data_IF_112297332836
#
_entry.id   IF_112297332836
#
_cell.length_a   1.000
_cell.length_b   1.000
_cell.length_c   1.000
_cell.angle_alpha   90.00
_cell.angle_beta   90.00
_cell.angle_gamma   90.00
#
_symmetry.space_group_name_H-M   'P 1'
#
loop_
_entity.id
_entity.type
_entity.pdbx_description
1 polymer ?
#
# COMPACT_ATOMS: atom_id res chain seq x y z
N UNK A 1 -58.02 -16.29 -20.72
CA UNK A 1 -59.29 -15.90 -19.84
C UNK A 1 -58.53 -15.19 -18.45
N UNK A 2 -58.63 -14.28 -18.05
CA UNK A 2 -58.17 -13.48 -17.05
C UNK A 2 -58.47 -13.41 -15.59
N UNK A 3 -57.80 -13.92 -14.85
CA UNK A 3 -57.94 -13.42 -13.31
C UNK A 3 -57.18 -12.44 -13.22
N UNK A 4 -57.80 -11.51 -12.27
CA UNK A 4 -56.87 -10.44 -11.40
C UNK A 4 -57.53 -10.67 -10.27
N UNK A 5 -56.35 -10.66 -9.28
CA UNK A 5 -56.59 -10.16 -7.81
C UNK A 5 -55.93 -9.28 -7.32
N UNK A 6 -56.89 -7.90 -6.38
CA UNK A 6 -56.50 -7.01 -5.82
C UNK A 6 -56.02 -7.01 -4.63
N UNK A 7 -54.84 -5.86 -4.55
CA UNK A 7 -54.02 -5.68 -3.58
C UNK A 7 -54.89 -4.94 -2.13
N UNK A 8 -54.78 -5.19 -1.07
CA UNK A 8 -55.50 -4.94 -0.19
C UNK A 8 -54.23 -3.78 1.16
N UNK A 9 -54.62 -2.85 1.16
CA UNK A 9 -53.69 -1.85 1.90
C UNK A 9 -54.43 -1.74 3.18
N UNK A 10 -53.44 -2.15 4.51
CA UNK A 10 -54.28 -2.19 5.67
C UNK A 10 -52.88 -0.25 5.97
N UNK A 11 -54.26 0.36 6.56
CA UNK A 11 -53.36 1.49 7.02
C UNK A 11 -53.44 1.31 8.47
N UNK A 12 -52.07 1.71 9.35
CA UNK A 12 -51.65 1.64 10.97
C UNK A 12 -51.55 3.56 11.26
N UNK A 13 -52.70 3.56 11.89
CA UNK A 13 -52.73 5.33 12.09
C UNK A 13 -52.23 4.77 13.27
N UNK A 14 -50.83 5.73 13.68
CA UNK A 14 -50.11 5.99 14.98
C UNK A 14 -50.49 7.21 15.71
N UNK A 15 -50.71 7.58 16.64
CA UNK A 15 -51.25 8.47 17.27
C UNK A 15 -50.12 8.99 18.23
N UNK A 16 -49.50 10.07 18.11
CA UNK A 16 -48.32 10.73 18.45
C UNK A 16 -48.83 10.98 20.15
N UNK A 17 -48.28 11.20 21.00
CA UNK A 17 -49.01 12.10 22.08
C UNK A 17 -47.82 12.65 22.51
N UNK A 18 -47.94 14.27 22.47
CA UNK A 18 -47.26 14.73 22.98
C UNK A 18 -47.10 15.30 24.34
N UNK A 19 -46.40 14.96 25.22
CA UNK A 19 -46.18 15.37 26.38
C UNK A 19 -45.09 16.84 26.45
N UNK A 20 -45.96 17.87 26.82
CA UNK A 20 -45.37 19.18 27.31
C UNK A 20 -44.90 19.39 28.39
N UNK A 21 -43.64 19.15 28.73
CA UNK A 21 -43.14 19.87 30.51
C UNK A 21 -42.72 21.37 29.78
N UNK A 22 -43.54 22.18 31.00
CA UNK A 22 -43.22 23.49 31.29
C UNK A 22 -42.10 23.00 32.65
N UNK A 23 -40.49 24.00 32.12
CA UNK A 23 -40.05 24.43 33.55
C UNK A 23 -39.94 25.64 34.11
N UNK A 24 -40.52 26.41 34.65
CA UNK A 24 -40.07 27.44 35.67
C UNK A 24 -38.46 27.93 35.50
N UNK A 25 -38.65 29.23 35.18
CA UNK A 25 -37.32 30.23 35.32
C UNK A 25 -37.16 30.04 36.49
N UNK A 26 -35.75 29.99 37.17
CA UNK A 26 -35.29 30.23 38.35
C UNK A 26 -33.86 31.24 37.84
N UNK A 27 -33.98 32.28 38.18
CA UNK A 27 -32.65 33.17 38.24
C UNK A 27 -31.31 33.19 38.95
N UNK A 28 -30.20 32.50 38.71
CA UNK A 28 -28.82 33.03 39.97
C UNK A 28 -27.66 32.80 38.81
N UNK A 29 -26.88 34.01 38.85
CA UNK A 29 -25.26 33.69 38.81
C UNK A 29 -25.01 33.66 38.07
N UNK A 30 -24.36 34.82 36.78
CA UNK A 30 -23.39 34.80 35.95
C UNK A 30 -21.88 34.48 36.73
N UNK A 31 -21.65 33.28 36.47
CA UNK A 31 -19.85 33.26 36.61
C UNK A 31 -19.05 32.69 35.41
N UNK A 32 -18.40 33.51 34.57
CA UNK A 32 -17.98 33.16 33.27
C UNK A 32 -16.55 32.32 34.02
N UNK A 33 -16.56 30.98 33.47
CA UNK A 33 -15.52 30.43 33.41
C UNK A 33 -15.48 30.24 32.13
N UNK A 34 -14.48 31.02 31.98
CA UNK A 34 -13.75 30.65 30.57
C UNK A 34 -12.64 29.86 30.68
N UNK A 35 -13.29 28.71 30.16
CA UNK A 35 -12.37 27.62 29.68
C UNK A 35 -12.33 26.92 28.57
N UNK A 36 -11.71 27.90 28.37
CA UNK A 36 -10.59 27.87 26.84
C UNK A 36 -9.45 26.05 26.61
N UNK A 37 -10.52 25.23 26.76
CA UNK A 37 -9.81 23.92 26.70
C UNK A 37 -9.71 23.91 24.87
N UNK A 38 -8.13 24.28 24.91
CA UNK A 38 -7.62 24.29 23.01
C UNK A 38 -7.59 22.42 23.63
N UNK A 39 -8.33 21.77 23.27
CA UNK A 39 -7.68 20.14 22.97
C UNK A 39 -6.87 20.56 21.91
N UNK A 40 -5.28 19.76 22.90
CA UNK A 40 -3.88 19.79 22.09
C UNK A 40 -4.20 18.93 20.99
N UNK A 41 -4.26 19.35 19.94
CA UNK A 41 -4.38 18.85 18.69
C UNK A 41 -3.24 17.49 18.53
N UNK A 42 -3.43 15.99 18.39
CA UNK A 42 -2.45 15.43 18.61
C UNK A 42 -1.58 14.96 17.44
N UNK A 43 -0.01 15.18 17.47
CA UNK A 43 0.74 15.48 16.57
C UNK A 43 0.19 14.20 15.28
N UNK A 44 -0.44 14.49 14.24
CA UNK A 44 -0.62 13.37 13.42
C UNK A 44 0.54 12.15 12.65
N UNK A 45 1.67 13.09 12.94
CA UNK A 45 3.00 12.58 12.52
C UNK A 45 4.15 12.49 13.64
N UNK A 46 4.04 11.95 14.70
CA UNK A 46 4.98 11.82 15.58
C UNK A 46 6.03 11.09 15.29
N UNK A 47 6.33 10.08 14.52
CA UNK A 47 7.59 9.58 14.20
C UNK A 47 8.02 10.33 12.76
N UNK A 48 7.87 11.29 12.29
CA UNK A 48 8.25 12.59 11.97
C UNK A 48 9.37 13.85 12.21
N UNK A 49 9.90 14.23 11.79
CA UNK A 49 10.92 15.36 12.15
C UNK A 49 10.60 16.52 10.90
N UNK A 50 10.62 17.99 11.82
CA UNK A 50 10.66 18.98 10.33
C UNK A 50 12.07 19.11 10.12
N UNK A 51 12.17 19.66 8.35
CA UNK A 51 11.02 20.33 7.75
C UNK A 51 10.11 19.36 7.14
N UNK A 52 10.47 18.32 6.56
CA UNK A 52 9.65 17.47 5.77
C UNK A 52 8.31 17.05 6.16
N UNK A 53 7.99 17.18 7.69
CA UNK A 53 6.68 16.68 8.50
C UNK A 53 5.79 18.28 8.44
N UNK A 54 6.17 19.29 8.33
CA UNK A 54 5.17 20.51 8.50
C UNK A 54 5.32 20.93 6.72
N UNK A 55 5.89 20.21 6.12
CA UNK A 55 5.66 20.55 4.21
C UNK A 55 4.38 19.18 4.16
N UNK A 56 4.48 18.48 4.13
CA UNK A 56 3.26 17.01 4.04
C UNK A 56 2.18 17.73 4.78
N UNK A 57 2.27 18.13 6.49
CA UNK A 57 1.11 19.41 7.11
C UNK A 57 0.52 20.01 6.15
N UNK A 58 1.18 21.06 5.57
CA UNK A 58 0.85 22.28 5.06
C UNK A 58 0.16 21.89 3.76
N UNK A 59 1.06 20.98 2.64
CA UNK A 59 0.32 20.36 1.64
C UNK A 59 -1.55 20.19 1.64
N UNK A 60 -0.85 18.85 2.75
CA UNK A 60 -2.26 18.23 3.41
C UNK A 60 -3.64 19.47 3.51
N UNK A 61 -3.11 20.37 4.58
CA UNK A 61 -3.96 21.52 4.87
C UNK A 61 -4.74 21.99 3.50
N UNK A 62 -3.46 22.39 2.75
CA UNK A 62 -3.85 23.34 1.37
C UNK A 62 -5.11 22.80 0.53
N UNK A 63 -4.69 21.66 0.43
CA UNK A 63 -5.81 20.69 -0.73
C UNK A 63 -6.87 20.19 -0.33
N UNK A 64 -7.06 20.31 1.16
CA UNK A 64 -8.05 19.94 1.66
C UNK A 64 -8.90 21.27 2.72
N UNK A 65 -8.45 22.67 2.63
CA UNK A 65 -9.34 23.38 3.04
C UNK A 65 -10.21 23.96 1.81
N UNK A 66 -11.20 23.69 2.45
CA UNK A 66 -12.82 24.11 1.33
C UNK A 66 -12.53 25.80 0.86
N UNK A 67 -13.42 26.10 -0.63
CA UNK A 67 -13.12 27.83 -0.58
C UNK A 67 -11.41 27.84 -0.95
N UNK A 68 -10.73 27.42 -0.99
CA UNK A 68 -9.38 28.15 -2.03
C UNK A 68 -9.08 27.31 -3.03
N UNK A 69 -8.45 28.31 -3.99
CA UNK A 69 -8.08 27.88 -5.43
C UNK A 69 -7.34 26.41 -5.31
N UNK A 70 -6.49 25.84 -4.40
CA UNK A 70 -5.94 24.58 -4.34
C UNK A 70 -7.06 23.42 -3.77
N UNK A 71 -7.93 23.62 -3.69
CA UNK A 71 -8.83 22.56 -2.71
C UNK A 71 -9.14 21.63 -3.86
N UNK A 72 -9.15 20.41 -3.46
CA UNK A 72 -9.29 19.03 -4.02
C UNK A 72 -10.71 18.69 -3.80
N UNK A 73 -11.39 18.08 -4.53
CA UNK A 73 -12.69 17.24 -3.94
C UNK A 73 -12.21 15.93 -3.48
N UNK A 74 -12.76 15.53 -2.20
CA UNK A 74 -12.77 14.29 -1.99
C UNK A 74 -12.14 13.03 -2.81
N UNK A 75 -12.98 12.83 -3.72
CA UNK A 75 -13.52 11.83 -5.31
C UNK A 75 -11.77 11.76 -5.38
N UNK A 76 -11.23 12.95 -5.57
CA UNK A 76 -10.35 13.41 -6.87
C UNK A 76 -8.82 13.03 -5.64
N UNK A 77 -8.58 12.69 -4.20
CA UNK A 77 -7.89 12.79 -3.24
C UNK A 77 -7.51 11.43 -3.18
N UNK A 78 -6.25 10.90 -3.91
CA UNK A 78 -5.91 10.11 -4.43
C UNK A 78 -3.83 10.10 -4.00
N UNK A 79 -4.16 8.78 -3.26
CA UNK A 79 -2.43 8.54 -2.98
C UNK A 79 -1.91 7.71 -2.98
N UNK A 80 -0.53 7.24 -3.85
CA UNK A 80 -0.30 6.41 -4.43
C UNK A 80 1.69 5.72 -3.56
N UNK A 81 1.41 4.73 -2.92
CA UNK A 81 2.57 4.40 -2.31
C UNK A 81 3.22 3.10 -2.93
N UNK A 82 4.31 2.90 -3.64
CA UNK A 82 5.33 1.84 -3.65
C UNK A 82 5.22 0.99 -2.37
N UNK A 83 5.24 -0.62 -2.45
CA UNK A 83 5.66 -1.39 -0.89
C UNK A 83 6.57 -1.16 -0.45
N UNK A 84 7.91 -2.17 -1.46
CA UNK A 84 9.24 -2.44 -1.27
C UNK A 84 9.70 -1.18 -1.00
N UNK A 85 10.65 -1.23 0.31
CA UNK A 85 11.54 -0.08 0.26
C UNK A 85 10.93 1.26 0.78
N UNK A 86 9.08 1.00 0.61
CA UNK A 86 8.46 2.32 0.37
C UNK A 86 7.70 2.06 2.17
N UNK A 87 7.08 1.54 1.92
CA UNK A 87 6.31 0.81 3.14
C UNK A 87 6.90 -0.04 3.93
N UNK A 88 7.48 -1.01 3.93
CA UNK A 88 8.25 -1.91 4.41
C UNK A 88 9.80 -2.09 3.75
N UNK A 89 10.66 -2.67 4.87
CA UNK A 89 12.10 -3.03 4.45
C UNK A 89 11.91 -3.85 3.41
N UNK A 90 12.75 -4.08 2.31
CA UNK A 90 13.39 -4.60 0.96
C UNK A 90 14.06 -5.30 1.09
N UNK A 91 15.69 -5.03 1.97
CA UNK A 91 16.63 -6.23 2.18
C UNK A 91 16.37 -6.91 2.93
N UNK A 92 16.17 -8.75 3.01
CA UNK A 92 15.96 -9.02 1.64
C UNK A 92 14.72 -8.76 0.94
N UNK A 93 14.33 -8.91 -0.17
CA UNK A 93 13.42 -8.89 -0.85
C UNK A 93 11.57 -9.43 -0.10
N UNK A 94 10.65 -9.49 0.32
CA UNK A 94 9.89 -10.12 0.91
C UNK A 94 9.02 -11.24 -0.50
N UNK A 95 9.12 -10.56 -1.42
CA UNK A 95 8.51 -11.43 -2.76
C UNK A 95 9.48 -12.82 -3.04
N UNK A 96 11.22 -12.63 -2.83
CA UNK A 96 11.91 -13.62 -2.96
C UNK A 96 11.88 -14.24 -1.88
N UNK A 97 11.50 -14.22 -0.51
CA UNK A 97 11.20 -14.96 0.48
C UNK A 97 10.22 -15.95 0.22
N UNK A 98 9.36 -15.50 -0.47
CA UNK A 98 7.88 -15.55 -0.81
C UNK A 98 8.26 -16.85 -1.37
N UNK A 99 9.07 -16.78 -2.26
CA UNK A 99 8.98 -17.81 -3.51
C UNK A 99 10.42 -18.62 -3.02
N UNK A 100 11.18 -18.51 -2.05
CA UNK A 100 11.79 -19.33 -1.74
C UNK A 100 11.18 -20.37 -0.98
N UNK A 101 10.20 -20.00 0.39
CA UNK A 101 9.13 -20.35 0.97
C UNK A 101 8.74 -21.44 0.01
N UNK A 102 7.94 -20.88 -1.31
CA UNK A 102 7.28 -22.24 -2.42
C UNK A 102 7.79 -23.05 -2.53
N UNK A 103 9.30 -22.43 -2.80
CA UNK A 103 10.23 -23.80 -3.55
C UNK A 103 10.25 -24.76 -2.62
N UNK A 104 10.56 -24.83 -0.99
CA UNK A 104 10.33 -25.56 -0.11
C UNK A 104 9.25 -26.47 -0.09
N UNK A 105 7.82 -26.00 -0.45
CA UNK A 105 6.97 -26.47 -0.37
C UNK A 105 7.06 -27.40 -1.35
N UNK A 106 7.27 -26.96 -3.10
CA UNK A 106 7.01 -27.29 -4.09
C UNK A 106 8.00 -28.94 -4.42
N UNK A 107 9.40 -28.37 -3.96
CA UNK A 107 10.40 -29.87 -3.69
C UNK A 107 9.95 -30.81 -2.74
N UNK A 108 9.61 -30.77 -1.87
CA UNK A 108 9.01 -31.73 -0.71
C UNK A 108 7.72 -32.60 -1.27
N UNK A 109 7.01 -31.70 -1.87
CA UNK A 109 5.70 -32.59 -2.70
C UNK A 109 6.28 -32.91 -3.94
N UNK A 110 7.35 -32.91 -4.99
CA UNK A 110 8.12 -33.54 -5.96
C UNK A 110 9.14 -33.60 -5.65
N UNK A 111 10.15 -33.99 -5.63
CA UNK A 111 11.58 -34.03 -4.77
C UNK A 111 12.68 -34.33 -6.40
N UNK A 112 11.81 -34.89 -7.34
CA UNK A 112 12.43 -34.64 -8.89
C UNK A 112 12.51 -33.26 -9.31
N UNK A 113 12.03 -32.20 -9.02
CA UNK A 113 11.55 -30.87 -9.37
C UNK A 113 13.41 -29.77 -8.87
N UNK A 114 13.92 -31.19 -7.64
CA UNK A 114 14.93 -30.26 -6.96
C UNK A 114 16.33 -30.16 -7.81
N UNK A 115 15.83 -30.90 -9.01
CA UNK A 115 17.22 -31.14 -10.08
C UNK A 115 16.97 -30.45 -11.21
N UNK A 116 16.10 -29.57 -11.44
CA UNK A 116 15.44 -28.76 -12.18
C UNK A 116 15.38 -27.18 -12.18
N UNK A 117 16.01 -26.13 -13.36
CA UNK A 117 15.92 -25.29 -12.78
C UNK A 117 14.15 -24.89 -12.89
N UNK A 118 13.75 -23.40 -12.03
CA UNK A 118 14.66 -23.00 -11.36
C UNK A 118 14.73 -23.17 -9.83
N UNK A 119 14.22 -24.09 -9.69
CA UNK A 119 14.62 -24.69 -8.50
C UNK A 119 15.80 -25.13 -7.90
N UNK A 120 16.34 -25.97 -9.03
CA UNK A 120 17.96 -26.64 -8.59
C UNK A 120 18.39 -24.86 -7.77
N UNK A 121 18.55 -23.70 -8.26
CA UNK A 121 19.12 -22.86 -8.25
C UNK A 121 19.05 -22.50 -6.32
N UNK A 122 17.23 -22.25 -6.20
CA UNK A 122 16.70 -22.24 -5.00
C UNK A 122 17.66 -23.44 -3.87
N UNK A 123 17.31 -24.29 -4.04
CA UNK A 123 17.97 -25.71 -3.20
C UNK A 123 19.58 -25.38 -3.10
N UNK A 124 20.13 -25.47 -4.05
CA UNK A 124 21.73 -25.43 -3.62
C UNK A 124 22.11 -23.88 -3.62
N UNK A 125 21.22 -22.50 -3.49
CA UNK A 125 21.85 -21.89 -3.14
C UNK A 125 22.91 -20.77 -4.41
N UNK A 126 21.96 -20.73 -5.49
CA UNK A 126 23.61 -21.11 -7.04
C UNK A 126 23.06 -19.59 -7.27
N UNK A 127 23.97 -18.58 -6.06
CA UNK A 127 23.54 -16.87 -6.84
C UNK A 127 23.65 -16.54 -8.31
N UNK A 128 24.76 -17.87 -8.74
CA UNK A 128 25.36 -17.67 -10.08
C UNK A 128 24.12 -17.50 -11.14
N UNK A 129 23.43 -18.07 -10.84
CA UNK A 129 22.15 -18.61 -12.14
C UNK A 129 20.94 -17.12 -11.72
N UNK A 130 20.71 -16.64 -11.05
CA UNK A 130 20.36 -15.61 -10.37
C UNK A 130 20.76 -13.82 -11.02
N UNK A 131 22.15 -13.80 -10.94
CA UNK A 131 23.03 -12.71 -11.00
C UNK A 131 23.02 -12.85 -12.89
N UNK A 132 23.47 -14.17 -13.43
CA UNK A 132 23.42 -13.97 -14.82
C UNK A 132 22.28 -13.71 -15.41
N UNK A 133 21.43 -14.71 -14.97
CA UNK A 133 19.80 -14.53 -15.61
C UNK A 133 18.91 -13.50 -15.43
N UNK A 134 19.53 -12.32 -14.70
CA UNK A 134 18.81 -11.45 -14.22
C UNK A 134 17.32 -11.35 -13.92
N UNK A 135 16.70 -10.84 -14.55
CA UNK A 135 15.20 -10.54 -14.26
C UNK A 135 14.53 -11.76 -15.30
N UNK A 136 14.79 -12.18 -16.22
CA UNK A 136 14.75 -13.51 -16.09
C UNK A 136 14.99 -14.30 -15.92
N UNK A 137 15.63 -14.48 -15.11
CA UNK A 137 15.81 -15.66 -13.91
C UNK A 137 14.93 -15.24 -12.69
N UNK A 138 14.43 -14.74 -12.38
CA UNK A 138 13.46 -14.05 -11.02
C UNK A 138 12.07 -14.30 -11.97
N UNK A 139 11.51 -14.02 -13.18
CA UNK A 139 10.51 -14.36 -13.45
C UNK A 139 10.38 -15.68 -13.70
N UNK A 140 10.97 -16.58 -14.29
CA UNK A 140 10.69 -17.67 -14.24
C UNK A 140 11.11 -18.40 -12.84
N UNK A 141 11.42 -18.21 -11.36
CA UNK A 141 11.24 -18.14 -10.54
C UNK A 141 9.80 -18.25 -9.81
N UNK A 142 9.15 -16.64 -9.95
CA UNK A 142 8.20 -16.19 -9.87
C UNK A 142 7.26 -17.08 -10.59
N UNK A 143 6.89 -16.90 -11.63
CA UNK A 143 6.22 -18.27 -12.61
C UNK A 143 6.11 -19.05 -12.22
N UNK A 144 7.05 -20.33 -11.99
CA UNK A 144 7.17 -21.29 -11.06
C UNK A 144 6.48 -21.60 -9.95
N UNK A 145 6.84 -20.51 -8.82
CA UNK A 145 6.36 -20.39 -7.75
C UNK A 145 4.54 -19.90 -7.66
N UNK A 146 4.00 -19.10 -8.45
CA UNK A 146 3.32 -18.47 -7.97
C UNK A 146 1.91 -18.36 -8.90
N UNK A 147 2.28 -19.67 -10.11
CA UNK A 147 1.32 -20.11 -10.53
C UNK A 147 0.59 -21.72 -10.75
N UNK A 148 -0.24 -21.91 -12.11
CA UNK A 148 -0.44 -23.47 -11.39
C UNK A 148 -1.75 -24.08 -10.45
N UNK A 149 -2.24 -22.94 -9.93
CA UNK A 149 -3.39 -22.80 -8.88
C UNK A 149 -3.92 -21.41 -8.60
N UNK A 150 -5.22 -21.72 -8.15
CA UNK A 150 -6.21 -21.10 -7.94
C UNK A 150 -6.17 -19.91 -6.94
N UNK A 151 -6.68 -18.51 -6.97
CA UNK A 151 -6.43 -17.87 -6.36
C UNK A 151 -6.11 -17.70 -4.66
N UNK A 152 -7.61 -18.49 -4.43
CA UNK A 152 -7.66 -19.00 -2.48
C UNK A 152 -6.42 -19.51 -2.39
N UNK A 153 -5.84 -21.08 -2.81
CA UNK A 153 -5.21 -21.45 -2.74
C UNK A 153 -3.54 -20.65 -2.39
N UNK A 154 -3.56 -19.98 -3.29
CA UNK A 154 -2.14 -19.19 -3.54
C UNK A 154 -2.33 -17.63 -2.20
N UNK A 155 -3.16 -17.19 -2.00
CA UNK A 155 -4.13 -16.46 -0.52
C UNK A 155 -3.82 -17.42 0.35
N UNK A 156 -4.30 -18.49 0.56
CA UNK A 156 -3.80 -19.21 1.70
C UNK A 156 -2.45 -19.58 2.21
N UNK A 157 -1.75 -19.56 0.83
CA UNK A 157 -0.34 -20.47 0.87
C UNK A 157 0.30 -18.69 1.41
N UNK A 158 0.37 -17.54 0.99
CA UNK A 158 0.87 -16.46 1.03
C UNK A 158 0.23 -16.01 2.62
N UNK A 159 -0.79 -15.86 3.15
CA UNK A 159 -0.83 -16.31 5.05
C UNK A 159 -0.21 -16.67 5.55
N UNK A 160 -0.29 -18.33 5.90
CA UNK A 160 0.60 -19.07 6.10
C UNK A 160 1.87 -18.97 6.00
N UNK A 161 2.39 -18.48 4.94
CA UNK A 161 3.88 -17.70 4.87
C UNK A 161 4.33 -16.31 5.62
N UNK A 162 2.73 -15.34 5.81
CA UNK A 162 3.40 -14.02 6.93
C UNK A 162 2.97 -14.40 8.17
N UNK A 163 2.42 -15.57 8.60
CA UNK A 163 2.32 -15.90 9.80
C UNK A 163 3.50 -16.15 10.62
N UNK A 164 4.00 -17.39 9.70
CA UNK A 164 5.28 -18.27 10.12
C UNK A 164 6.70 -17.64 9.71
N UNK A 165 6.09 -16.80 8.82
CA UNK A 165 7.77 -15.71 8.36
C UNK A 165 8.57 -15.09 9.60
N UNK A 166 10.03 -15.42 9.71
CA UNK A 166 11.12 -14.35 9.98
C UNK A 166 11.83 -13.53 9.27
N UNK A 167 12.37 -12.42 9.23
CA UNK A 167 12.51 -11.78 8.24
C UNK A 167 14.04 -11.51 8.70
N UNK A 168 14.72 -12.28 7.57
CA UNK A 168 16.37 -12.68 7.71
C UNK A 168 16.97 -11.35 8.49
N UNK A 169 18.29 -11.22 9.41
CA UNK A 169 18.73 -10.51 9.55
C UNK A 169 18.30 -9.29 11.01
N UNK A 170 17.04 -9.09 11.33
CA UNK A 170 16.21 -8.49 11.97
C UNK A 170 15.74 -9.99 13.28
N UNK A 171 15.31 -10.79 12.66
CA UNK A 171 14.94 -12.17 13.55
C UNK A 171 13.74 -11.35 14.17
N UNK A 172 12.63 -11.09 13.25
CA UNK A 172 11.50 -10.47 13.83
C UNK A 172 10.51 -11.37 12.87
N UNK A 173 8.78 -11.22 12.84
CA UNK A 173 8.28 -11.48 11.96
C UNK A 173 8.22 -10.37 10.92
N UNK A 174 7.92 -11.07 9.44
CA UNK A 174 7.75 -9.90 8.55
C UNK A 174 6.68 -8.88 8.85
N UNK A 175 6.09 -9.11 9.29
CA UNK A 175 4.57 -8.14 9.99
C UNK A 175 4.95 -6.99 11.13
N UNK A 176 6.53 -7.13 11.32
CA UNK A 176 7.05 -6.13 11.90
C UNK A 176 8.83 -5.34 11.32
N UNK A 177 8.54 -4.99 9.48
CA UNK A 177 9.43 -4.38 8.93
C UNK A 177 8.67 -3.42 8.56
N UNK A 178 7.69 -3.45 8.73
CA UNK A 178 6.99 -1.78 8.19
C UNK A 178 7.59 -0.80 8.86
N UNK A 179 7.24 0.34 8.20
CA UNK A 179 7.89 1.55 8.27
C UNK A 179 6.53 2.30 9.59
N UNK A 180 6.99 2.59 10.39
CA UNK A 180 6.51 3.29 11.29
C UNK A 180 5.84 4.74 10.64
N UNK A 181 6.71 5.86 10.27
CA UNK A 181 6.44 6.78 9.73
C UNK A 181 5.39 6.72 8.75
N UNK A 182 5.62 5.88 7.51
CA UNK A 182 4.40 5.67 6.94
C UNK A 182 3.44 4.85 7.20
N UNK A 183 3.44 4.13 8.11
CA UNK A 183 1.97 4.02 8.90
C UNK A 183 1.29 5.25 9.14
N UNK A 184 1.75 6.16 9.93
CA UNK A 184 1.49 7.46 10.62
C UNK A 184 0.67 8.13 9.29
N UNK A 185 1.79 7.73 8.13
CA UNK A 185 1.28 8.70 6.99
C UNK A 185 -0.07 8.13 6.18
N UNK A 186 0.11 7.45 5.97
CA UNK A 186 -1.15 6.28 5.36
C UNK A 186 -2.60 7.06 6.47
N UNK A 187 -2.14 6.91 7.48
CA UNK A 187 -3.24 7.40 8.66
C UNK A 187 -3.66 8.83 8.33
N UNK A 188 -2.83 9.67 8.55
CA UNK A 188 -3.21 10.90 8.48
C UNK A 188 -3.85 11.74 7.66
N UNK A 189 -3.42 10.59 5.42
CA UNK A 189 -3.81 10.82 4.30
C UNK A 189 -5.55 10.24 4.46
N UNK A 190 -5.32 9.16 4.85
CA UNK A 190 -7.01 8.48 4.98
C UNK A 190 -8.01 9.62 5.87
N UNK A 191 -7.62 10.26 7.35
CA UNK A 191 -8.54 10.89 7.84
C UNK A 191 -8.39 12.17 7.79
N UNK A 192 -7.69 12.75 6.36
CA UNK A 192 -7.53 13.95 5.41
C UNK A 192 -8.43 13.56 4.59
N UNK A 193 -9.03 12.65 4.05
CA UNK A 193 -9.94 12.26 3.07
C UNK A 193 -9.38 11.77 1.90
N UNK A 194 -8.41 11.21 2.03
CA UNK A 194 -7.70 10.69 0.89
C UNK A 194 -7.80 9.33 0.93
N UNK A 195 -8.03 8.72 -0.39
CA UNK A 195 -8.09 6.62 -0.95
C UNK A 195 -6.47 7.04 -0.72
N UNK A 196 -5.89 5.89 -0.03
CA UNK A 196 -4.66 5.29 -0.46
C UNK A 196 -4.78 3.89 -1.29
N UNK A 197 -3.75 3.89 -2.26
CA UNK A 197 -3.45 2.74 -3.28
C UNK A 197 -1.75 2.31 -3.03
N UNK A 198 -1.52 0.74 -2.83
CA UNK A 198 -0.35 0.36 -3.29
C UNK A 198 -0.11 0.16 -4.63
N UNK A 199 0.67 0.43 -5.49
CA UNK A 199 1.44 0.46 -6.43
C UNK A 199 3.11 -0.23 -6.56
N UNK A 200 2.61 -1.55 -6.55
CA UNK A 200 4.10 -2.41 -6.54
C UNK A 200 4.30 -2.84 -7.74
N UNK A 201 5.74 -3.22 -8.03
CA UNK A 201 6.42 -4.46 -8.67
C UNK A 201 6.57 -6.05 -8.42
N UNK A 202 5.94 -6.08 -6.89
CA UNK A 202 5.62 -6.96 -7.09
C UNK A 202 4.74 -7.84 -7.21
N UNK A 203 4.31 -8.99 -6.83
CA UNK A 203 3.14 -9.63 -7.36
C UNK A 203 1.94 -9.58 -6.62
N UNK A 204 0.36 -8.56 -6.96
CA UNK A 204 -0.67 -7.84 -6.71
C UNK A 204 -0.87 -8.91 -5.74
N UNK A 205 -1.42 -10.19 -5.03
CA UNK A 205 -1.76 -11.24 -4.34
C UNK A 205 -1.08 -11.55 -3.58
N UNK A 206 -0.18 -11.25 -3.42
CA UNK A 206 1.03 -11.28 -2.03
C UNK A 206 0.50 -10.31 -1.20
N UNK A 207 0.54 -9.01 -1.78
CA UNK A 207 0.42 -8.00 -1.17
C UNK A 207 -0.86 -7.22 -0.84
N UNK A 208 -2.00 -7.90 -1.67
CA UNK A 208 -3.20 -8.48 -0.90
C UNK A 208 -3.26 -9.00 0.09
N UNK A 209 -2.69 -9.92 -0.25
CA UNK A 209 -2.93 -11.08 1.52
C UNK A 209 -2.75 -10.49 2.71
N UNK A 210 -1.61 -9.05 2.82
CA UNK A 210 -1.88 -8.65 3.58
C UNK A 210 -2.33 -6.84 3.93
N UNK A 211 -2.50 -6.61 2.90
CA UNK A 211 -2.57 -4.87 2.93
C UNK A 211 -3.59 -4.44 3.80
N UNK A 212 -4.60 -4.81 3.85
CA UNK A 212 -5.59 -4.61 5.06
C UNK A 212 -5.01 -4.29 6.21
N UNK A 213 -4.45 -6.30 6.46
CA UNK A 213 -3.83 -6.29 8.48
C UNK A 213 -2.56 -5.57 8.82
N UNK A 214 -2.06 -4.88 7.71
CA UNK A 214 -0.69 -4.38 8.38
C UNK A 214 -0.45 -2.66 7.68
N UNK A 215 -1.21 -2.19 6.62
CA UNK A 215 -1.53 -0.77 6.38
C UNK A 215 -3.23 -0.67 6.44
N UNK A 216 -4.27 -1.05 6.70
CA UNK A 216 -5.33 -0.80 6.74
C UNK A 216 -6.07 -0.15 5.23
N UNK A 217 -5.11 -0.60 4.21
CA UNK A 217 -5.53 -0.66 2.84
C UNK A 217 -6.29 -1.90 2.25
N UNK A 218 -7.41 -1.63 2.00
CA UNK A 218 -8.43 -2.71 1.27
C UNK A 218 -7.55 -3.45 -0.24
N UNK A 219 -8.02 -4.90 -0.34
CA UNK A 219 -7.15 -5.31 -1.12
C UNK A 219 -7.50 -4.65 -3.07
N UNK A 220 -8.51 -4.49 -2.88
CA UNK A 220 -9.18 -3.56 -3.92
C UNK A 220 -8.65 -2.43 -4.20
N UNK A 221 -7.51 -2.30 -3.52
CA UNK A 221 -6.77 -0.66 -3.08
C UNK A 221 -5.33 -0.88 -3.60
N UNK A 222 -5.19 -2.36 -3.91
CA UNK A 222 -3.82 -3.01 -4.50
C UNK A 222 -3.69 -2.87 -5.66
N UNK A 223 -2.47 -1.88 -6.50
CA UNK A 223 -2.51 -2.08 -7.81
C UNK A 223 -0.82 -2.84 -7.77
N UNK A 224 -0.27 -4.01 -9.37
CA UNK A 224 0.81 -5.19 -8.82
C UNK A 224 0.99 -5.74 -10.14
N UNK A 225 1.68 -6.42 -10.05
CA UNK A 225 2.39 -7.22 -11.21
C UNK A 225 1.12 -8.15 -10.88
N UNK A 226 0.57 -8.36 -12.77
CA UNK A 226 -0.73 -9.57 -12.54
C UNK A 226 -0.02 -10.58 -13.24
N UNK A 227 -0.13 -11.62 -12.87
CA UNK A 227 -0.45 -12.88 -14.14
C UNK A 227 -2.13 -12.97 -15.06
N UNK A 228 -1.84 -13.62 -15.80
CA UNK A 228 -3.47 -14.34 -16.64
C UNK A 228 -3.76 -14.30 -15.57
N UNK A 229 -5.12 -14.22 -15.67
CA UNK A 229 -6.23 -15.21 -15.17
C UNK A 229 -7.28 -15.98 -16.09
N UNK A 230 -7.77 -17.36 -15.65
CA UNK A 230 -8.70 -17.59 -16.24
C UNK A 230 -9.81 -18.45 -15.16
N UNK A 231 -11.04 -18.10 -15.77
CA UNK A 231 -12.49 -18.44 -15.16
C UNK A 231 -12.04 -20.02 -15.34
N UNK A 232 -12.37 -20.77 -14.10
CA UNK A 232 -13.03 -22.31 -14.41
C UNK A 232 -13.90 -22.55 -13.50
N UNK A 233 -15.05 -23.14 -14.41
CA UNK A 233 -16.40 -22.86 -14.38
C UNK A 233 -16.65 -24.22 -13.45
N UNK A 234 -15.98 -25.01 -13.79
CA UNK A 234 -16.46 -26.63 -13.12
C UNK A 234 -16.36 -26.48 -11.64
N UNK A 235 -15.51 -25.45 -11.39
CA UNK A 235 -14.92 -25.23 -9.74
C UNK A 235 -15.40 -24.04 -9.35
N UNK A 236 -15.59 -23.12 -10.42
CA UNK A 236 -15.72 -21.61 -10.24
C UNK A 236 -15.01 -20.76 -9.78
N UNK A 237 -13.56 -20.66 -9.62
CA UNK A 237 -12.35 -20.54 -9.35
C UNK A 237 -11.52 -19.72 -10.50
N UNK A 238 -10.57 -18.72 -10.28
CA UNK A 238 -10.36 -18.06 -10.78
C UNK A 238 -8.39 -18.62 -11.00
N UNK A 239 -8.04 -19.18 -12.12
CA UNK A 239 -6.85 -20.05 -12.22
C UNK A 239 -5.63 -18.83 -12.77
N UNK A 240 -4.30 -18.98 -12.01
CA UNK A 240 -3.09 -18.36 -12.31
C UNK A 240 -2.35 -18.92 -13.47
N UNK A 241 -2.38 -18.43 -15.19
CA UNK A 241 -1.50 -19.02 -15.76
C UNK A 241 0.11 -18.57 -15.57
N UNK A 242 0.94 -19.36 -15.81
CA UNK A 242 2.28 -18.86 -16.06
C UNK A 242 2.66 -17.43 -17.35
N UNK A 243 2.39 -16.32 -17.20
CA UNK A 243 1.81 -15.34 -18.06
C UNK A 243 2.25 -14.35 -16.83
N UNK A 244 3.14 -13.05 -17.20
CA UNK A 244 2.66 -12.04 -16.92
C UNK A 244 1.46 -11.41 -17.75
N UNK A 245 0.77 -10.78 -17.32
CA UNK A 245 -0.50 -9.47 -17.86
C UNK A 245 -0.37 -8.21 -18.21
N UNK A 246 -0.07 -8.07 -16.66
CA UNK A 246 0.60 -6.76 -16.29
C UNK A 246 1.89 -6.55 -15.44
N UNK A 247 3.48 -5.97 -15.83
CA UNK A 247 4.25 -5.76 -15.10
C UNK A 247 4.31 -4.40 -15.06
N UNK A 248 3.41 -4.30 -13.29
CA UNK A 248 3.59 -3.03 -12.65
C UNK A 248 5.22 -2.42 -12.26
N UNK A 249 5.99 -2.13 -12.91
CA UNK A 249 7.73 -1.78 -12.39
C UNK A 249 7.72 -0.59 -13.52
N UNK A 250 8.64 0.55 -13.58
CA UNK A 250 8.61 2.01 -13.94
C UNK A 250 7.36 2.55 -15.00
N UNK A 251 7.48 2.32 -16.19
CA UNK A 251 6.32 2.98 -17.12
C UNK A 251 5.04 1.93 -16.63
N UNK A 252 5.09 0.70 -16.52
CA UNK A 252 3.80 -0.29 -15.50
C UNK A 252 3.31 0.39 -14.88
N UNK A 253 4.02 0.96 -13.69
CA UNK A 253 3.08 1.84 -12.78
C UNK A 253 1.99 2.50 -13.22
N UNK A 254 2.67 3.78 -13.97
CA UNK A 254 1.30 4.89 -14.24
C UNK A 254 0.37 3.79 -15.02
N UNK A 255 0.90 3.01 -16.07
CA UNK A 255 -0.54 1.87 -16.45
C UNK A 255 -1.10 1.46 -15.49
N UNK A 256 -0.98 0.73 -14.47
CA UNK A 256 -1.35 -0.41 -13.65
C UNK A 256 -2.40 0.95 -12.86
N UNK A 257 -2.12 2.02 -12.35
CA UNK A 257 -2.91 3.18 -12.38
C UNK A 257 -4.13 4.13 -12.90
N UNK A 258 -3.49 3.61 -14.17
CA UNK A 258 -4.69 3.93 -15.07
C UNK A 258 -6.00 3.17 -15.25
N UNK A 259 -5.58 1.38 -15.29
CA UNK A 259 -6.35 0.63 -15.25
C UNK A 259 -7.03 -0.10 -14.37
N UNK A 260 -6.59 0.22 -13.01
CA UNK A 260 -6.70 0.09 -12.03
C UNK A 260 -7.94 1.11 -11.05
N UNK A 261 -7.43 2.51 -10.78
CA UNK A 261 -7.96 3.60 -10.50
C UNK A 261 -8.48 4.04 -11.18
N UNK A 262 -8.15 4.68 -12.87
CA UNK A 262 -8.89 4.99 -13.65
C UNK A 262 -8.15 7.09 -13.54
N UNK A 263 -7.88 7.31 -12.83
CA UNK A 263 -7.36 8.77 -11.80
C UNK A 263 -6.22 9.15 -11.64
N UNK A 264 -5.62 10.08 -11.95
CA UNK A 264 -4.08 10.62 -11.80
C UNK A 264 -4.08 10.98 -10.18
N UNK A 265 -3.39 10.05 -9.11
CA UNK A 265 -2.68 10.56 -8.22
C UNK A 265 -2.67 11.70 -7.89
N UNK A 266 -2.88 12.25 -6.57
CA UNK A 266 -1.95 13.81 -6.17
C UNK A 266 -1.33 13.61 -5.05
N UNK A 267 -1.12 12.73 -4.33
CA UNK A 267 0.39 12.38 -3.59
C UNK A 267 0.46 10.80 -4.21
N UNK A 268 2.34 10.89 -4.05
CA UNK A 268 2.95 9.74 -4.50
C UNK A 268 4.21 9.16 -3.97
N UNK A 269 4.56 8.36 -2.65
CA UNK A 269 6.01 7.44 -2.44
C UNK A 269 5.83 6.36 -3.12
N UNK A 270 7.51 6.73 -3.17
CA UNK A 270 8.33 5.78 -3.55
C UNK A 270 9.45 5.48 -3.10
N UNK A 271 10.88 4.83 -3.23
CA UNK A 271 11.71 4.95 -2.50
C UNK A 271 13.13 4.84 -4.15
N UNK A 272 14.02 5.01 -3.49
CA UNK A 272 15.51 5.21 -4.01
C UNK A 272 15.65 3.64 -4.92
N UNK A 273 14.88 2.98 -5.62
CA UNK A 273 15.88 1.30 -6.02
C UNK A 273 15.25 1.28 -7.52
N UNK A 274 16.32 0.65 -8.32
CA UNK A 274 16.40 0.85 -10.17
C UNK A 274 15.96 1.89 -10.75
N UNK A 275 15.16 3.02 -9.98
CA UNK A 275 14.42 4.15 -11.50
C UNK A 275 13.01 3.79 -11.15
N UNK A 276 12.34 2.58 -9.97
CA UNK A 276 11.02 1.81 -10.41
C UNK A 276 9.97 2.55 -10.40
N UNK A 277 10.13 3.70 -9.07
CA UNK A 277 8.91 5.01 -8.66
C UNK A 277 9.05 6.04 -9.65
N UNK A 278 9.80 5.93 -10.82
CA UNK A 278 10.38 7.78 -11.38
C UNK A 278 8.79 8.05 -11.93
N UNK A 279 8.50 6.92 -12.53
CA UNK A 279 7.17 7.24 -13.54
C UNK A 279 5.94 7.37 -12.90
N UNK A 280 6.10 6.73 -11.74
CA UNK A 280 4.65 6.46 -11.07
C UNK A 280 4.61 8.54 -10.46
N UNK A 281 5.84 9.30 -9.65
CA UNK A 281 6.11 10.29 -9.13
C UNK A 281 5.66 11.40 -10.47
N UNK A 282 6.21 11.15 -11.50
CA UNK A 282 5.98 11.94 -12.62
C UNK A 282 4.40 11.90 -13.10
N UNK A 283 3.88 10.95 -13.19
CA UNK A 283 2.27 10.77 -13.40
C UNK A 283 1.39 11.73 -12.40
N UNK A 284 1.71 11.51 -11.15
CA UNK A 284 1.21 11.93 -9.86
C UNK A 284 1.39 13.64 -10.47
N UNK A 285 2.51 14.12 -10.54
CA UNK A 285 3.59 15.29 -10.29
C UNK A 285 2.51 16.06 -11.80
N UNK A 286 1.84 15.21 -12.89
CA UNK A 286 1.21 15.49 -14.44
C UNK A 286 -0.27 15.86 -14.05
N UNK A 287 -0.97 15.72 -12.68
CA UNK A 287 -1.94 16.19 -12.11
C UNK A 287 -2.41 17.44 -12.29
N UNK A 288 -3.90 17.82 -13.16
CA UNK A 288 -4.12 19.35 -12.85
C UNK A 288 -4.26 20.11 -11.32
N UNK A 289 -4.63 19.36 -10.13
CA UNK A 289 -4.46 19.54 -9.36
C UNK A 289 -2.72 19.58 -8.16
N UNK A 290 -2.72 20.38 -7.36
CA UNK A 290 -1.45 20.52 -6.71
C UNK A 290 -1.43 19.43 -6.38
N UNK A 291 0.03 19.06 -6.25
CA UNK A 291 0.72 17.20 -5.97
C UNK A 291 1.57 17.02 -4.86
N UNK A 292 2.13 16.10 -4.54
CA UNK A 292 3.39 16.28 -3.91
C UNK A 292 4.01 14.94 -4.12
N UNK A 293 5.28 14.69 -4.02
CA UNK A 293 5.93 13.34 -4.33
C UNK A 293 7.24 13.15 -3.23
N UNK A 294 7.15 12.11 -2.66
CA UNK A 294 8.25 11.72 -1.64
C UNK A 294 9.03 10.46 -2.69
N UNK A 295 10.28 10.62 -2.71
CA UNK A 295 11.33 9.62 -2.13
C UNK A 295 12.05 9.23 -1.03
N UNK A 296 11.95 7.65 -0.64
CA UNK A 296 12.97 7.48 0.25
C UNK A 296 14.09 7.15 0.05
N UNK A 297 14.76 7.81 1.01
CA UNK A 297 16.90 7.98 0.88
C UNK A 297 16.82 6.67 1.72
N UNK A 298 17.11 5.31 1.10
CA UNK A 298 18.14 4.45 2.52
C UNK A 298 19.42 4.54 3.36
N UNK A 299 19.26 5.81 3.83
CA UNK A 299 20.82 6.49 4.11
C UNK A 299 21.35 6.05 5.98
N UNK A 300 19.99 5.55 6.57
CA UNK A 300 20.51 5.03 7.74
C UNK A 300 20.98 3.86 8.10
N UNK A 301 22.03 3.41 8.30
CA UNK A 301 23.14 2.31 8.07
C UNK A 301 22.89 1.94 9.66
N UNK A 302 22.31 2.37 10.67
CA UNK A 302 22.54 2.10 11.78
C UNK A 302 21.34 1.35 12.48
N UNK A 303 20.02 1.71 11.70
CA UNK A 303 18.77 1.59 11.82
C UNK A 303 18.11 0.70 11.26
N UNK A 304 18.29 0.64 10.01
CA UNK A 304 17.90 0.17 8.83
C UNK A 304 18.93 -0.53 7.72
N UNK A 305 18.89 -1.00 6.47
CA UNK A 305 20.22 -1.81 5.99
C UNK A 305 20.11 0.01 4.93
N UNK A 306 21.76 0.15 4.79
CA UNK A 306 21.91 1.21 3.99
C UNK A 306 22.06 0.59 2.47
N UNK A 307 21.27 1.40 1.61
CA UNK A 307 21.91 0.75 0.14
C UNK A 307 21.29 2.59 -0.92
N UNK A 308 22.09 2.23 -2.11
CA UNK A 308 21.46 3.39 -3.24
C UNK A 308 21.81 2.70 -4.18
N UNK A 309 20.85 3.30 -5.12
CA UNK A 309 20.58 2.73 -6.58
C UNK A 309 22.71 3.00 -7.21
N UNK A 310 22.58 2.15 -7.93
CA UNK A 310 23.81 2.66 -8.68
C UNK A 310 24.38 4.06 -9.46
N UNK A 311 23.40 4.71 -10.09
CA UNK A 311 23.50 5.78 -10.77
C UNK A 311 22.73 6.75 -9.81
N UNK A 312 21.90 6.58 -8.90
CA UNK A 312 21.12 7.49 -8.28
C UNK A 312 20.23 8.41 -8.95
N UNK A 313 19.64 7.67 -9.60
CA UNK A 313 18.46 7.70 -11.22
C UNK A 313 17.32 8.31 -10.09
N UNK A 314 16.47 7.59 -9.34
CA UNK A 314 15.67 8.53 -8.58
C UNK A 314 15.64 9.83 -7.80
N UNK A 315 16.83 9.54 -6.98
CA UNK A 315 17.10 11.24 -6.32
C UNK A 315 17.85 12.10 -7.05
N UNK A 316 18.49 11.79 -8.19
CA UNK A 316 18.64 12.77 -9.20
C UNK A 316 17.21 13.45 -9.83
N UNK A 317 16.28 12.45 -10.14
CA UNK A 317 15.20 12.55 -10.66
C UNK A 317 13.99 13.81 -9.77
N UNK A 318 14.57 13.20 -8.60
CA UNK A 318 13.78 13.66 -7.62
C UNK A 318 14.06 15.45 -7.31
N UNK A 319 15.53 15.94 -7.42
CA UNK A 319 15.91 17.19 -7.55
C UNK A 319 15.70 17.92 -8.99
N UNK A 320 15.68 16.82 -9.83
CA UNK A 320 15.29 17.52 -10.87
C UNK A 320 13.57 17.99 -11.25
N UNK A 321 12.92 17.48 -10.67
CA UNK A 321 11.46 17.45 -10.73
C UNK A 321 10.81 18.00 -9.24
N UNK A 322 12.01 18.65 -8.57
CA UNK A 322 11.47 19.30 -7.43
C UNK A 322 10.74 18.55 -6.33
N UNK A 323 10.91 17.19 -6.28
CA UNK A 323 10.37 16.16 -5.43
C UNK A 323 11.05 16.43 -3.85
N UNK A 324 10.28 15.57 -2.72
CA UNK A 324 10.75 15.31 -1.50
C UNK A 324 11.46 14.15 -1.27
N UNK A 325 12.90 14.65 -1.19
CA UNK A 325 13.57 13.46 -0.44
C UNK A 325 13.42 13.42 1.18
N UNK A 326 12.84 11.89 1.04
CA UNK A 326 13.11 11.20 2.66
C UNK A 326 13.97 11.24 3.15
N UNK A 327 15.20 11.32 4.01
CA UNK A 327 16.56 11.29 4.64
C UNK A 327 15.63 10.55 5.74
N UNK A 328 15.80 8.71 5.71
CA UNK A 328 15.28 8.20 6.84
C UNK A 328 16.05 8.56 7.99
N UNK A 329 17.46 9.18 8.11
CA UNK A 329 18.40 9.04 8.72
C UNK A 329 18.05 10.72 10.24
N UNK A 330 17.53 11.31 8.92
CA UNK A 330 17.21 12.86 9.83
C UNK A 330 15.79 12.74 9.71
N UNK A 331 14.78 12.07 9.06
CA UNK A 331 13.04 12.88 8.72
C UNK A 331 12.40 11.87 9.77
N UNK A 332 13.27 10.44 9.71
CA UNK A 332 12.95 9.67 11.18
C UNK A 332 12.58 9.45 12.48
N UNK A 333 12.50 9.94 13.09
CA UNK A 333 12.42 9.14 14.65
C UNK A 333 12.77 8.00 14.69
N UNK A 334 11.88 7.47 14.60
CA UNK A 334 11.26 6.17 14.72
C UNK A 334 11.15 5.06 13.63
N UNK A 335 11.77 4.29 13.16
CA UNK A 335 11.68 3.28 11.72
C UNK A 335 10.51 2.16 11.91
N UNK A 336 10.84 1.61 12.74
CA UNK A 336 9.73 0.38 12.78
C UNK A 336 9.13 0.27 13.71
N UNK A 337 7.70 -0.08 14.37
CA UNK A 337 6.80 0.26 15.24
C UNK A 337 7.68 -0.95 16.18
N UNK A 338 7.27 -0.29 17.97
CA UNK A 338 7.92 -0.84 18.84
C UNK A 338 6.99 -2.59 19.24
#
# INVERSE_FOLDING_TARGET
MKKVVPLFYLGILGVFVMVSCQQTASDAGKTTVAGDSAATKKDPLPSWNDPLKKEIIDYVSKVTTEGTPDFVPVKDRIATFDNDGTLWAEIPLVQELFAYYRVKQIVTANPALAKKQPFLAVVTKDKAYFEKGGEKALIQLVGATHTGMTEESFEKDAKEFFASAVYPGRNVPISKIVYQPQLELLSYLRASGFTTYIVTGGTIELVRAISDSLYGIPKNQVVGTTFKYVYVDSNRSIMREPAIDLLCDKAGKPVGIQMHIGQKPIFSAGNERSGGDIEMCKFCQSNHYPSFQLIVNHNDSLREYYYQEKDSASLKAAVQNKWHIISMKDDWKTIFPR
#
